data_IF_813546261353
#
_entry.id   IF_813546261353
#
_cell.length_a   1.000
_cell.length_b   1.000
_cell.length_c   1.000
_cell.angle_alpha   90.00
_cell.angle_beta   90.00
_cell.angle_gamma   90.00
#
_symmetry.space_group_name_H-M   'P 1'
#
loop_
_entity.id
_entity.type
_entity.pdbx_description
1 polymer ?
#
# COMPACT_ATOMS: atom_id res chain seq x y z
N UNK A 1 3.06 -9.34 -16.63
CA UNK A 1 1.72 -9.80 -17.43
C UNK A 1 2.34 -10.24 -18.78
N UNK A 2 1.74 -11.33 -19.24
CA UNK A 2 2.33 -11.42 -20.59
C UNK A 2 1.19 -10.24 -21.70
N UNK A 3 -0.04 -9.43 -21.49
CA UNK A 3 -0.90 -8.51 -21.91
C UNK A 3 -1.05 -8.03 -20.78
N UNK A 4 -1.42 -6.57 -21.52
CA UNK A 4 -1.92 -5.41 -20.94
C UNK A 4 -3.44 -5.60 -20.14
N UNK A 5 -2.57 -5.49 -18.12
CA UNK A 5 -3.65 -5.72 -17.44
C UNK A 5 -3.79 -4.06 -16.65
N UNK A 6 -5.12 -4.03 -16.10
CA UNK A 6 -5.32 -2.86 -15.89
C UNK A 6 -5.36 -2.91 -13.88
N UNK A 7 -4.46 -1.87 -13.87
CA UNK A 7 -3.96 -1.50 -12.68
C UNK A 7 -4.65 0.21 -12.09
N UNK A 8 -4.93 -0.54 -10.35
CA UNK A 8 -5.28 1.02 -10.13
C UNK A 8 -4.74 1.40 -8.46
N UNK A 9 -4.47 2.52 -7.97
CA UNK A 9 -3.67 2.65 -7.41
C UNK A 9 -4.43 3.80 -6.31
N UNK A 10 -4.65 3.40 -5.01
CA UNK A 10 -5.39 4.35 -4.24
C UNK A 10 -4.28 5.47 -3.02
N UNK A 11 -4.22 6.17 -3.34
CA UNK A 11 -2.86 6.92 -2.44
C UNK A 11 -3.65 8.45 -2.47
N UNK A 12 -2.53 8.80 -1.28
CA UNK A 12 -2.43 10.53 -1.76
C UNK A 12 -1.31 10.92 -1.44
N UNK A 13 -0.53 11.97 -1.27
CA UNK A 13 0.94 12.78 -1.81
C UNK A 13 1.97 11.77 -1.58
N UNK A 14 1.99 10.84 -0.89
CA UNK A 14 3.26 9.47 -1.08
C UNK A 14 3.17 8.95 -2.09
N UNK A 15 1.90 8.62 -2.47
CA UNK A 15 1.68 7.57 -3.46
C UNK A 15 2.18 8.50 -4.93
N UNK A 16 1.50 9.75 -5.20
CA UNK A 16 1.81 10.48 -6.35
C UNK A 16 3.29 11.00 -6.20
N UNK A 17 4.20 10.97 -5.43
CA UNK A 17 5.79 11.37 -5.50
C UNK A 17 6.06 9.72 -6.05
N UNK A 18 5.59 8.61 -5.12
CA UNK A 18 5.91 7.48 -6.13
C UNK A 18 5.67 7.15 -7.31
N UNK A 19 4.37 7.36 -8.08
CA UNK A 19 3.80 7.70 -9.15
C UNK A 19 4.61 7.91 -10.10
N UNK A 20 5.39 9.80 -9.69
CA UNK A 20 6.03 10.95 -10.48
C UNK A 20 7.16 10.14 -10.82
N UNK A 21 7.28 10.09 -12.79
CA UNK A 21 8.70 10.15 -13.14
C UNK A 21 10.16 10.58 -12.66
N UNK A 22 9.99 12.21 -12.13
CA UNK A 22 11.20 12.44 -12.09
C UNK A 22 11.58 12.02 -10.43
N UNK A 23 10.22 11.42 -9.40
CA UNK A 23 10.64 10.97 -8.39
C UNK A 23 10.47 9.22 -8.06
N UNK A 24 9.69 8.82 -7.64
CA UNK A 24 9.79 7.19 -7.84
C UNK A 24 9.67 6.75 -8.86
N UNK A 25 9.11 6.84 -9.89
CA UNK A 25 9.18 6.30 -11.49
C UNK A 25 8.53 4.93 -11.18
N UNK A 26 7.40 5.05 -10.68
CA UNK A 26 6.65 3.58 -10.70
C UNK A 26 5.96 3.76 -11.18
N UNK A 27 5.00 4.56 -11.65
CA UNK A 27 3.84 5.01 -12.77
C UNK A 27 4.78 4.38 -14.48
N UNK A 28 5.66 4.97 -14.98
CA UNK A 28 5.81 4.43 -16.00
C UNK A 28 6.89 3.22 -16.51
N UNK A 29 7.15 2.83 -14.66
CA UNK A 29 7.96 1.33 -14.72
C UNK A 29 6.71 0.47 -14.35
N UNK A 30 5.32 0.65 -13.87
CA UNK A 30 4.41 -0.48 -14.46
C UNK A 30 3.92 0.28 -15.43
N UNK A 31 4.07 0.53 -16.05
CA UNK A 31 4.01 0.66 -17.81
C UNK A 31 4.66 -0.15 -18.62
N UNK A 32 6.12 -0.36 -17.87
CA UNK A 32 6.88 -1.01 -18.56
C UNK A 32 6.72 -2.60 -18.45
N UNK A 33 6.13 -2.78 -17.85
CA UNK A 33 6.02 -4.38 -17.05
C UNK A 33 3.94 -4.76 -17.66
N UNK A 34 3.51 -3.81 -18.61
CA UNK A 34 2.31 -4.35 -19.06
C UNK A 34 1.12 -4.10 -17.99
N UNK A 35 1.39 -3.16 -16.55
CA UNK A 35 0.09 -2.56 -16.11
C UNK A 35 -0.31 -1.21 -16.69
N UNK A 36 -1.59 -0.86 -16.96
CA UNK A 36 -2.35 -0.08 -17.25
C UNK A 36 -2.55 0.66 -16.14
N UNK A 37 -2.44 1.62 -15.66
CA UNK A 37 -1.99 2.23 -14.37
C UNK A 37 -3.21 3.55 -14.25
N UNK A 38 -4.09 3.16 -13.53
CA UNK A 38 -5.08 4.54 -13.25
C UNK A 38 -4.76 4.74 -11.65
N UNK A 39 -5.00 5.77 -11.07
CA UNK A 39 -4.78 6.04 -9.64
C UNK A 39 -5.75 7.08 -9.41
N UNK A 40 -6.16 7.05 -7.94
CA UNK A 40 -7.33 7.76 -7.01
C UNK A 40 -6.05 8.30 -6.46
N UNK A 41 -6.92 10.00 -6.07
CA UNK A 41 -5.95 11.34 -5.20
C UNK A 41 -7.05 12.78 -5.12
N UNK A 42 -6.70 13.30 -3.86
CA UNK A 42 -7.51 14.01 -3.62
C UNK A 42 -8.87 14.51 -4.40
N UNK A 43 -9.82 14.15 -3.52
CA UNK A 43 -10.87 14.78 -4.31
C UNK A 43 -11.25 13.73 -5.16
N UNK A 44 -10.95 12.70 -5.42
CA UNK A 44 -11.56 11.90 -6.09
C UNK A 44 -13.08 11.11 -6.08
N UNK A 45 -14.02 10.41 -7.05
CA UNK A 45 -14.84 9.37 -6.75
C UNK A 45 -15.79 10.43 -5.83
N UNK A 46 -17.19 9.27 -5.27
CA UNK A 46 -18.13 9.76 -4.99
C UNK A 46 -17.87 10.28 -3.83
N UNK A 47 -18.53 11.16 -3.42
CA UNK A 47 -18.69 12.08 -1.87
C UNK A 47 -16.73 12.38 -1.81
N UNK A 48 -15.94 12.48 -2.33
CA UNK A 48 -14.57 12.79 -2.35
C UNK A 48 -13.88 11.73 -1.09
N UNK A 49 -13.97 10.36 -1.55
CA UNK A 49 -14.02 9.31 -0.96
C UNK A 49 -12.13 9.08 -1.25
N UNK A 50 -11.35 9.59 -1.96
CA UNK A 50 -10.21 9.85 -2.54
C UNK A 50 -9.41 10.56 -1.25
N UNK A 51 -10.06 11.30 -0.44
CA UNK A 51 -10.00 12.41 0.83
C UNK A 51 -9.10 11.29 1.31
N UNK A 52 -10.16 9.64 1.68
CA UNK A 52 -10.15 9.34 2.59
C UNK A 52 -9.17 8.10 3.15
N UNK A 53 -7.89 8.11 2.80
CA UNK A 53 -7.08 6.81 2.92
C UNK A 53 -6.07 6.65 3.95
N UNK A 54 -6.89 7.01 5.43
CA UNK A 54 -6.44 6.20 6.76
C UNK A 54 -6.80 5.16 6.77
N UNK A 55 -6.01 4.60 7.59
CA UNK A 55 -6.02 3.22 7.86
C UNK A 55 -7.49 2.81 8.35
N UNK A 56 -8.23 3.85 8.90
CA UNK A 56 -9.64 4.06 9.64
C UNK A 56 -10.81 3.52 8.46
N UNK A 57 -10.04 4.81 7.23
CA UNK A 57 -11.04 4.58 6.32
C UNK A 57 -11.58 3.23 4.99
N UNK A 58 -10.26 2.62 5.39
CA UNK A 58 -10.57 1.21 4.60
C UNK A 58 -11.82 0.58 5.20
N UNK A 59 -12.18 0.72 6.19
CA UNK A 59 -13.60 0.11 6.06
C UNK A 59 -14.50 0.61 5.41
N UNK A 60 -14.70 1.79 4.99
CA UNK A 60 -15.63 2.41 3.77
C UNK A 60 -15.56 2.55 2.25
N UNK A 61 -14.13 1.74 2.43
CA UNK A 61 -13.38 1.35 0.74
C UNK A 61 -13.69 -0.38 0.46
N UNK A 62 -13.59 -0.68 1.88
CA UNK A 62 -13.36 -2.75 1.78
C UNK A 62 -14.30 -2.91 3.03
N UNK A 63 -14.96 -2.41 3.70
CA UNK A 63 -15.33 -2.78 4.82
C UNK A 63 -16.46 -3.75 4.85
N UNK A 64 -17.20 -3.95 6.00
CA UNK A 64 -18.73 -4.64 6.00
C UNK A 64 -19.66 -3.73 5.37
N UNK A 65 -19.40 -1.88 5.68
CA UNK A 65 -20.30 -0.94 5.32
C UNK A 65 -19.71 -0.43 3.88
N UNK A 66 -19.05 -0.95 2.92
CA UNK A 66 -18.46 0.08 2.60
C UNK A 66 -19.12 0.61 1.46
N UNK A 67 -18.44 1.58 0.73
CA UNK A 67 -19.80 2.85 -0.31
C UNK A 67 -19.27 1.55 -1.28
N UNK A 68 -20.39 0.91 -2.35
CA UNK A 68 -20.06 -0.14 -3.00
C UNK A 68 -20.32 1.50 -4.83
N UNK A 69 -20.61 2.67 -4.66
CA UNK A 69 -20.67 3.47 -6.00
C UNK A 69 -19.26 3.87 -5.89
N UNK A 70 -18.48 4.09 -4.85
CA UNK A 70 -17.15 4.29 -5.02
C UNK A 70 -16.24 3.16 -5.69
N UNK A 71 -16.66 1.80 -5.18
CA UNK A 71 -16.19 0.77 -5.63
C UNK A 71 -16.23 0.20 -6.71
N UNK A 72 -17.54 0.63 -7.47
CA UNK A 72 -17.89 0.53 -8.85
C UNK A 72 -16.91 1.61 -9.90
N UNK A 73 -16.65 2.65 -9.50
CA UNK A 73 -16.08 3.72 -9.87
C UNK A 73 -14.51 3.65 -9.92
N UNK A 74 -13.86 2.88 -8.54
CA UNK A 74 -12.53 1.86 -8.87
C UNK A 74 -12.45 1.48 -9.36
N UNK A 75 -13.53 0.70 -10.22
CA UNK A 75 -12.90 -0.83 -10.79
C UNK A 75 -13.30 0.11 -12.02
N UNK A 76 -13.80 0.78 -12.43
CA UNK A 76 -14.60 1.64 -13.79
C UNK A 76 -12.85 2.57 -13.97
N UNK A 77 -12.37 2.97 -13.10
CA UNK A 77 -11.63 4.62 -13.18
C UNK A 77 -10.41 4.27 -14.10
N UNK A 78 -10.31 4.58 -15.32
CA UNK A 78 -9.15 4.56 -16.23
C UNK A 78 -8.63 5.84 -16.13
N UNK A 79 -8.44 7.14 -15.59
CA UNK A 79 -8.32 8.34 -15.49
C UNK A 79 -6.47 8.09 -15.54
N UNK A 80 -6.53 9.55 -15.02
CA UNK A 80 -4.84 9.55 -14.00
C UNK A 80 -4.94 10.66 -13.76
N UNK A 81 -4.57 10.55 -12.42
CA UNK A 81 -4.65 11.90 -11.19
C UNK A 81 -3.91 12.41 -10.84
N UNK A 82 -2.78 11.96 -11.60
CA UNK A 82 -1.35 11.91 -10.76
C UNK A 82 -0.22 12.46 -12.15
N UNK A 83 0.91 13.15 -12.02
CA UNK A 83 1.39 13.15 -13.13
C UNK A 83 2.67 12.42 -13.08
N UNK A 84 2.68 11.13 -14.06
CA UNK A 84 3.26 10.20 -14.62
C UNK A 84 3.45 9.37 -15.96
N UNK A 85 4.20 9.51 -16.64
CA UNK A 85 4.46 8.78 -18.22
C UNK A 85 3.30 7.85 -18.11
N UNK A 86 2.25 7.41 -18.51
CA UNK A 86 1.71 6.52 -19.46
C UNK A 86 1.75 5.93 -20.52
N UNK A 87 2.78 4.87 -21.22
CA UNK A 87 2.79 4.51 -22.60
C UNK A 87 1.94 3.30 -23.10
N UNK A 88 1.01 2.69 -22.12
CA UNK A 88 0.11 1.67 -22.56
C UNK A 88 -1.50 2.57 -23.27
N UNK A 89 -1.64 1.81 -24.05
CA UNK A 89 -3.69 2.37 -23.83
C UNK A 89 -4.51 1.46 -23.41
N UNK A 90 -5.55 1.59 -23.02
CA UNK A 90 -6.55 1.22 -21.97
C UNK A 90 -6.75 -0.12 -22.84
N UNK A 91 -6.78 -1.38 -22.32
CA UNK A 91 -7.08 -2.68 -22.62
C UNK A 91 -8.62 -2.99 -22.86
N UNK A 92 -9.33 -1.66 -21.62
CA UNK A 92 -10.87 -1.86 -21.48
C UNK A 92 -11.57 -3.28 -20.21
N UNK A 93 -11.92 -3.08 -20.08
CA UNK A 93 -12.90 -4.04 -18.92
C UNK A 93 -12.67 -3.05 -17.41
N UNK A 94 -12.22 -3.76 -16.14
CA UNK A 94 -12.12 -3.25 -14.70
C UNK A 94 -10.79 -3.41 -14.55
N UNK A 95 -10.48 -2.27 -13.60
CA UNK A 95 -8.91 -2.74 -12.91
C UNK A 95 -8.89 -4.25 -12.25
N UNK A 96 -7.69 -4.66 -12.44
CA UNK A 96 -8.15 -5.79 -11.71
C UNK A 96 -6.78 -6.50 -11.02
N UNK A 97 -6.03 -5.41 -10.38
CA UNK A 97 -5.13 -4.78 -9.96
C UNK A 97 -5.10 -3.96 -8.71
N UNK A 98 -5.44 -3.85 -7.46
CA UNK A 98 -5.21 -2.83 -6.70
C UNK A 98 -4.71 -2.83 -5.37
N UNK A 99 -4.05 -1.66 -6.13
CA UNK A 99 -2.75 -1.29 -4.91
C UNK A 99 -3.11 -0.09 -3.82
N UNK A 100 -3.15 0.05 -2.94
CA UNK A 100 -3.79 0.35 -1.42
C UNK A 100 -2.80 0.85 -0.38
N UNK A 101 -2.77 2.41 0.16
CA UNK A 101 -1.84 2.43 1.13
C UNK A 101 -2.36 3.99 1.79
N UNK A 102 -1.91 3.77 2.92
CA UNK A 102 -2.17 5.12 3.91
C UNK A 102 -0.53 6.22 3.86
N UNK A 103 -0.71 7.01 4.21
CA UNK A 103 0.27 7.93 4.24
C UNK A 103 0.84 7.95 5.53
N UNK A 104 1.98 8.13 5.24
CA UNK A 104 3.25 8.15 6.71
C UNK A 104 2.19 8.83 7.94
N UNK A 105 1.52 9.85 8.10
CA UNK A 105 0.42 9.90 9.62
C UNK A 105 0.46 8.37 10.01
N UNK A 106 0.09 7.82 9.52
CA UNK A 106 -0.38 6.31 10.10
C UNK A 106 0.35 5.43 10.26
N UNK A 107 1.74 6.20 10.70
CA UNK A 107 2.56 5.45 11.35
C UNK A 107 2.79 5.66 12.95
N UNK A 108 2.06 6.62 13.10
CA UNK A 108 1.91 7.21 14.42
C UNK A 108 0.70 6.57 15.35
N UNK A 109 1.08 5.13 15.40
CA UNK A 109 0.31 4.17 16.20
C UNK A 109 0.54 4.34 17.66
N UNK A 110 -0.39 4.55 18.43
CA UNK A 110 -0.22 4.62 20.11
C UNK A 110 -0.44 3.02 20.02
N UNK A 111 -0.60 2.98 21.61
CA UNK A 111 -0.90 1.79 22.00
C UNK A 111 0.27 0.70 22.48
N UNK A 112 -0.28 -0.66 22.46
CA UNK A 112 1.43 -1.65 22.73
C UNK A 112 1.16 -2.39 21.30
N UNK A 113 2.83 -2.45 21.04
CA UNK A 113 3.31 -4.09 19.51
C UNK A 113 2.32 -5.15 19.80
N UNK A 114 1.96 -5.52 21.17
CA UNK A 114 1.50 -6.72 21.22
C UNK A 114 -0.16 -6.51 21.28
N UNK A 115 -0.61 -5.07 20.93
CA UNK A 115 -2.14 -4.87 21.83
C UNK A 115 -2.64 -6.07 20.36
N UNK A 116 -4.00 -6.77 20.99
CA UNK A 116 -4.96 -7.64 19.66
C UNK A 116 -6.06 -6.71 18.71
N UNK A 117 -6.27 -7.23 17.41
CA UNK A 117 -7.02 -6.51 17.08
C UNK A 117 -8.39 -6.20 17.93
N UNK A 118 -8.77 -4.61 17.85
CA UNK A 118 -9.92 -4.34 19.09
C UNK A 118 -10.64 -2.88 18.06
N UNK A 119 -12.31 -3.56 17.80
CA UNK A 119 -13.03 -2.50 17.61
C UNK A 119 -13.35 -1.64 18.54
N UNK A 120 -13.71 -0.01 17.90
CA UNK A 120 -13.92 0.69 18.30
C UNK A 120 -12.76 1.53 19.58
N UNK A 121 -11.52 1.40 19.30
CA UNK A 121 -10.37 1.97 20.07
C UNK A 121 -9.89 3.08 19.27
N UNK A 122 -9.29 4.20 19.56
CA UNK A 122 -8.99 4.97 19.08
C UNK A 122 -8.38 5.04 17.86
N UNK A 123 -9.07 5.69 17.49
CA UNK A 123 -7.97 5.67 15.39
C UNK A 123 -6.96 5.07 14.88
N UNK A 124 -6.06 5.89 15.53
CA UNK A 124 -4.23 5.45 15.24
C UNK A 124 -3.70 4.68 16.74
N UNK A 125 -4.44 3.61 16.94
CA UNK A 125 -3.75 2.44 17.72
C UNK A 125 -3.42 1.32 17.01
N UNK A 126 -2.49 0.77 17.50
CA UNK A 126 -1.93 -0.53 16.84
C UNK A 126 -3.34 -2.11 16.82
N UNK A 127 -4.31 -1.68 18.23
CA UNK A 127 -5.07 -2.51 17.62
C UNK A 127 -5.98 -2.30 16.78
N UNK A 128 -6.73 -0.62 17.16
CA UNK A 128 -7.45 -0.47 15.95
C UNK A 128 -6.81 -0.96 14.74
N UNK A 129 -5.82 -0.35 14.09
CA UNK A 129 -5.17 -0.56 13.05
C UNK A 129 -5.73 -2.29 12.47
N UNK A 130 -4.87 -3.46 13.25
CA UNK A 130 -4.96 -4.63 13.00
C UNK A 130 -6.70 -5.00 13.07
N UNK A 131 -7.41 -4.62 13.42
CA UNK A 131 -9.06 -4.71 13.33
C UNK A 131 -9.48 -4.46 12.24
N UNK A 132 -9.14 -3.67 11.38
CA UNK A 132 -9.54 -2.37 10.51
C UNK A 132 -9.12 -3.69 9.23
N UNK A 133 -8.11 -4.06 9.11
CA UNK A 133 -7.30 -5.14 8.37
C UNK A 133 -8.14 -6.24 8.36
N UNK A 134 -7.98 -7.05 9.33
CA UNK A 134 -9.13 -8.19 9.56
C UNK A 134 -10.23 -7.73 8.83
N UNK A 135 -11.29 -6.56 8.62
CA UNK A 135 -12.60 -6.79 8.66
C UNK A 135 -12.63 -6.47 7.39
N UNK A 136 -10.99 -6.15 6.16
CA UNK A 136 -11.02 -6.36 4.62
C UNK A 136 -10.91 -7.42 4.72
N UNK A 137 -10.88 -8.42 4.56
CA UNK A 137 -10.50 -9.82 4.77
C UNK A 137 -11.66 -10.41 4.15
N UNK A 138 -13.12 -10.22 4.70
CA UNK A 138 -13.89 -10.76 4.05
C UNK A 138 -14.47 -10.56 2.20
N UNK A 139 -14.24 -8.95 2.38
CA UNK A 139 -14.48 -8.32 0.86
C UNK A 139 -13.53 -8.91 0.02
N UNK A 140 -12.13 -9.18 0.29
CA UNK A 140 -11.19 -9.35 -0.68
C UNK A 140 -11.38 -10.83 -0.76
N UNK A 141 -11.66 -11.43 -0.03
CA UNK A 141 -12.32 -13.15 -0.47
C UNK A 141 -13.19 -13.53 -1.56
N UNK A 142 -14.22 -12.83 -1.15
CA UNK A 142 -15.28 -12.85 -2.15
C UNK A 142 -15.33 -11.63 -4.08
N UNK A 143 -14.02 -11.37 -3.61
CA UNK A 143 -13.34 -10.63 -5.41
C UNK A 143 -12.24 -11.42 -5.45
N UNK A 144 -12.33 -12.63 -5.58
CA UNK A 144 -10.97 -13.79 -6.39
C UNK A 144 -10.56 -13.42 -7.72
N UNK A 145 -11.34 -12.36 -8.28
CA UNK A 145 -11.10 -11.55 -9.57
C UNK A 145 -10.55 -10.89 -9.65
N UNK A 146 -10.31 -9.97 -8.28
CA UNK A 146 -9.08 -9.16 -8.09
C UNK A 146 -7.92 -9.54 -7.18
N UNK A 147 -7.34 -8.69 -7.73
CA UNK A 147 -5.77 -8.92 -6.69
C UNK A 147 -5.35 -7.65 -6.34
N UNK A 148 -5.37 -7.36 -4.61
CA UNK A 148 -5.33 -6.89 -3.65
C UNK A 148 -3.75 -7.07 -3.31
N UNK A 149 -3.13 -5.32 -3.14
CA UNK A 149 -2.05 -5.10 -2.98
C UNK A 149 -2.16 -4.59 -1.94
N UNK A 150 -1.86 -4.41 -0.35
CA UNK A 150 -1.99 -3.85 0.80
C UNK A 150 0.00 -3.03 0.76
N UNK A 151 -0.36 -1.68 0.68
CA UNK A 151 1.40 -1.05 1.00
C UNK A 151 1.40 -0.54 2.28
N UNK A 152 2.48 -0.67 3.01
CA UNK A 152 2.39 0.01 4.40
C UNK A 152 2.27 1.11 4.12
N UNK A 153 2.08 2.03 5.42
CA UNK A 153 2.49 2.85 5.62
C UNK A 153 3.66 3.43 5.92
N UNK A 154 4.52 4.89 5.04
CA UNK A 154 6.11 5.15 5.29
C UNK A 154 6.28 5.40 6.84
N UNK A 155 7.11 5.08 6.75
CA UNK A 155 7.97 5.75 8.82
C UNK A 155 8.11 6.67 8.89
N UNK A 156 7.85 7.42 10.26
CA UNK A 156 8.15 8.68 10.72
C UNK A 156 9.46 8.91 10.81
N UNK A 157 10.02 10.22 11.13
CA UNK A 157 11.15 10.20 11.59
C UNK A 157 10.98 10.32 13.08
N UNK A 158 10.37 10.52 13.70
CA UNK A 158 9.57 10.55 15.43
C UNK A 158 9.80 9.11 15.39
N UNK A 159 10.52 8.75 16.44
CA UNK A 159 10.72 7.48 17.23
C UNK A 159 9.53 7.16 18.23
N UNK A 160 8.79 8.61 18.53
CA UNK A 160 8.15 7.75 19.70
C UNK A 160 6.75 6.55 19.51
N UNK A 161 6.34 5.90 18.69
CA UNK A 161 5.59 5.35 18.01
C UNK A 161 6.30 4.24 17.28
N UNK A 162 7.64 4.21 16.92
CA UNK A 162 7.88 3.77 15.99
C UNK A 162 8.28 2.29 15.90
N UNK A 163 8.46 1.87 17.38
CA UNK A 163 8.24 0.27 17.72
C UNK A 163 7.00 -0.43 17.34
N UNK A 164 5.99 0.46 17.56
CA UNK A 164 4.36 0.14 17.54
C UNK A 164 4.42 -0.15 16.11
N UNK A 165 4.75 0.96 15.14
CA UNK A 165 4.38 1.11 13.76
C UNK A 165 5.23 -0.23 13.18
N UNK A 166 6.81 -0.27 13.55
CA UNK A 166 7.50 -1.84 13.16
C UNK A 166 6.60 -2.85 13.64
N UNK A 167 5.84 -3.02 15.12
CA UNK A 167 5.07 -4.36 15.52
C UNK A 167 4.18 -4.44 14.27
N UNK A 168 3.45 -3.40 14.16
CA UNK A 168 2.25 -3.95 13.11
C UNK A 168 2.82 -4.27 11.81
N UNK A 169 3.28 -3.20 11.39
CA UNK A 169 3.69 -3.81 9.96
C UNK A 169 4.50 -5.16 10.11
N UNK A 170 5.21 -5.89 10.78
CA UNK A 170 5.71 -6.99 11.18
C UNK A 170 4.44 -7.81 11.24
N UNK A 171 3.27 -7.86 11.59
CA UNK A 171 2.21 -8.61 11.72
C UNK A 171 1.29 -8.39 10.84
N UNK A 172 1.35 -7.68 10.10
CA UNK A 172 0.52 -7.18 8.52
C UNK A 172 1.62 -8.55 7.18
N UNK A 173 2.85 -8.46 7.77
CA UNK A 173 3.09 -9.53 6.50
C UNK A 173 3.80 -10.65 6.95
N UNK A 174 3.63 -10.87 8.52
CA UNK A 174 3.88 -12.22 8.98
C UNK A 174 2.62 -12.99 9.57
N UNK A 175 1.50 -12.45 9.52
CA UNK A 175 0.58 -12.95 10.57
C UNK A 175 -0.66 -12.88 9.88
N UNK A 176 -1.30 -11.52 9.41
CA UNK A 176 -2.45 -11.33 8.86
C UNK A 176 -3.19 -12.07 8.19
N UNK A 177 -2.73 -12.65 7.30
CA UNK A 177 -2.83 -13.50 6.07
C UNK A 177 -2.36 -14.83 6.31
N UNK A 178 -2.39 -15.34 7.76
CA UNK A 178 -1.76 -17.04 7.74
C UNK A 178 -2.77 -17.52 7.85
N UNK A 179 -4.47 -17.03 8.20
CA UNK A 179 -5.91 -17.92 8.08
C UNK A 179 -6.18 -17.44 7.18
N UNK A 180 -6.00 -16.62 6.09
CA UNK A 180 -6.74 -15.97 4.59
C UNK A 180 -6.39 -17.99 3.76
N UNK A 181 -7.48 -18.20 3.39
CA UNK A 181 -7.62 -19.41 2.12
C UNK A 181 -7.66 -18.50 0.80
N UNK A 182 -7.68 -17.73 0.70
CA UNK A 182 -7.18 -17.06 -0.77
C UNK A 182 -5.78 -16.76 -1.22
N UNK A 183 -6.06 -16.43 -2.70
CA UNK A 183 -4.42 -16.48 -3.23
C UNK A 183 -4.55 -14.58 -3.86
N UNK A 184 -4.94 -14.16 -3.56
CA UNK A 184 -5.17 -12.67 -3.87
C UNK A 184 -5.16 -11.34 -3.36
N UNK A 185 -4.58 -11.73 -2.43
CA UNK A 185 -4.24 -10.21 -1.09
C UNK A 185 -2.55 -10.47 -0.85
N UNK A 186 -1.90 -9.53 -0.91
CA UNK A 186 -0.56 -9.62 -1.01
C UNK A 186 -0.26 -8.22 0.05
N UNK A 187 1.34 -8.48 1.00
CA UNK A 187 1.31 -7.13 1.33
C UNK A 187 3.05 -7.01 0.83
N UNK A 188 3.05 -5.66 0.84
CA UNK A 188 4.18 -4.42 0.11
C UNK A 188 4.72 -4.25 1.16
N UNK A 189 5.92 -4.35 2.14
CA UNK A 189 6.49 -3.74 3.10
C UNK A 189 7.37 -2.58 2.39
N UNK A 190 6.68 -1.70 2.35
CA UNK A 190 7.10 -0.12 2.09
C UNK A 190 7.69 0.49 3.23
N UNK A 191 7.14 0.42 4.19
CA UNK A 191 7.77 0.91 6.11
C UNK A 191 9.36 0.17 5.91
N UNK A 192 9.43 -1.36 5.60
CA UNK A 192 10.65 -1.67 5.93
C UNK A 192 11.58 -1.36 5.08
N UNK A 193 11.34 -0.71 3.77
CA UNK A 193 12.53 -0.16 2.97
C UNK A 193 13.12 0.98 2.80
N UNK A 194 11.98 1.49 3.81
CA UNK A 194 12.37 3.26 4.12
C UNK A 194 12.98 3.19 5.41
N UNK A 195 13.79 2.24 6.52
CA UNK A 195 13.96 2.61 7.56
C UNK A 195 15.40 1.80 7.96
N UNK A 196 15.72 1.55 6.75
CA UNK A 196 17.17 1.52 6.59
C UNK A 196 18.03 1.23 4.82
N UNK A 197 19.01 1.79 4.57
CA UNK A 197 19.61 1.53 3.28
C UNK A 197 19.55 0.04 3.32
N UNK A 198 20.42 -1.06 3.96
CA UNK A 198 20.36 -2.26 3.81
C UNK A 198 18.46 -3.38 4.13
N UNK A 199 18.19 -2.33 4.25
CA UNK A 199 16.56 -3.27 4.26
C UNK A 199 15.75 -3.34 3.43
N UNK A 200 15.10 -4.50 3.26
CA UNK A 200 15.13 -4.92 2.03
C UNK A 200 13.12 -5.40 2.26
N UNK A 201 12.76 -5.73 1.25
CA UNK A 201 11.39 -6.37 0.73
C UNK A 201 11.72 -7.08 -0.33
N UNK A 202 12.59 -8.31 -0.67
CA UNK A 202 12.84 -8.96 -1.89
C UNK A 202 11.87 -10.46 -1.91
N UNK A 203 12.19 -11.34 -3.27
CA UNK A 203 12.07 -12.35 -3.23
C UNK A 203 13.26 -12.95 -3.61
N UNK A 204 14.22 -14.21 -2.58
CA UNK A 204 14.99 -14.58 -3.16
C UNK A 204 14.84 -16.46 -2.81
N UNK A 205 15.48 -17.14 -3.09
CA UNK A 205 15.62 -18.37 -3.08
C UNK A 205 13.49 -18.88 -2.40
N UNK A 206 13.44 -18.63 -3.75
CA UNK A 206 11.59 -19.13 -3.50
C UNK A 206 10.16 -18.73 -2.43
N UNK A 207 11.05 -17.34 -1.80
CA UNK A 207 10.52 -16.73 -0.90
C UNK A 207 10.45 -15.27 -0.54
N UNK A 208 9.96 -15.08 0.02
CA UNK A 208 9.51 -12.55 -0.03
C UNK A 208 10.66 -13.17 1.49
N UNK A 209 11.16 -12.56 1.20
CA UNK A 209 12.64 -11.88 2.53
C UNK A 209 12.47 -10.36 3.17
N UNK A 210 12.23 -10.33 4.42
CA UNK A 210 12.27 -9.13 5.31
C UNK A 210 13.36 -9.09 5.53
N UNK A 211 14.38 -7.75 5.23
CA UNK A 211 15.55 -7.85 5.81
C UNK A 211 15.57 -6.97 6.54
N UNK A 212 15.81 -6.66 8.03
CA UNK A 212 15.60 -5.10 8.64
C UNK A 212 16.51 -5.51 9.65
N UNK A 213 17.26 -4.55 10.34
CA UNK A 213 18.25 -4.24 11.84
C UNK A 213 16.99 -3.61 12.81
N UNK A 214 16.68 -4.73 14.14
CA UNK A 214 16.10 -4.22 15.32
C UNK A 214 16.31 -3.10 16.06
N UNK A 215 15.66 -2.36 15.97
CA UNK A 215 15.24 -1.13 16.36
C UNK A 215 15.91 0.15 15.79
N UNK A 216 16.06 -0.01 14.19
CA UNK A 216 16.21 0.66 13.33
C UNK A 216 14.67 1.01 12.63
N UNK A 217 13.90 1.79 13.25
CA UNK A 217 12.69 2.00 13.27
C UNK A 217 11.73 3.15 12.60
N UNK A 218 12.63 4.38 12.39
CA UNK A 218 12.73 5.59 12.06
C UNK A 218 13.02 5.74 10.40
N UNK A 219 12.35 6.72 9.81
CA UNK A 219 12.48 6.96 8.47
C UNK A 219 14.04 7.24 8.00
N UNK A 220 14.67 6.48 7.11
CA UNK A 220 16.18 7.24 6.66
C UNK A 220 15.93 7.59 5.23
N UNK A 221 14.75 8.30 4.75
CA UNK A 221 14.48 8.33 3.38
C UNK A 221 13.49 9.46 3.42
N UNK A 222 13.52 10.25 4.57
CA UNK A 222 12.22 11.32 4.73
C UNK A 222 12.76 12.58 4.01
N UNK A 223 11.89 13.61 3.33
CA UNK A 223 12.55 15.08 2.72
C UNK A 223 13.38 15.44 3.30
N UNK A 224 12.78 15.58 4.98
CA UNK A 224 13.57 16.86 5.69
C UNK A 224 12.94 17.67 5.84
N UNK A 225 13.38 18.58 6.98
CA UNK A 225 12.73 19.61 7.69
C UNK A 225 11.19 19.49 8.30
N UNK A 226 11.01 18.20 9.17
CA UNK A 226 9.59 17.97 9.59
C UNK A 226 9.08 17.25 8.69
N UNK A 227 8.95 17.19 7.33
CA UNK A 227 8.36 16.46 6.24
C UNK A 227 8.70 15.16 6.23
N UNK A 228 8.00 14.28 6.47
CA UNK A 228 8.46 12.61 6.32
C UNK A 228 8.29 12.36 5.42
N UNK A 229 7.52 12.88 3.80
CA UNK A 229 7.33 11.74 2.66
C UNK A 229 8.59 11.67 2.80
N UNK A 230 8.87 10.24 2.43
CA UNK A 230 9.93 9.68 1.27
C UNK A 230 10.28 9.92 0.19
N UNK A 231 11.77 10.68 0.26
CA UNK A 231 12.30 11.56 -0.44
C UNK A 231 12.52 10.80 -2.03
N UNK A 232 13.36 11.11 -2.81
CA UNK A 232 13.55 10.14 -4.58
C UNK A 232 14.56 8.99 -3.97
N UNK A 233 15.11 8.96 -3.64
CA UNK A 233 16.21 7.98 -3.11
C UNK A 233 15.25 6.97 -2.77
N UNK A 234 15.08 6.92 -1.59
CA UNK A 234 13.43 5.95 -0.76
C UNK A 234 12.74 5.63 -2.22
N UNK A 235 11.86 6.71 -2.26
CA UNK A 235 10.73 6.05 -3.59
C UNK A 235 11.10 4.81 -4.75
N UNK A 236 12.56 5.44 -5.43
CA UNK A 236 12.85 4.60 -6.59
C UNK A 236 13.68 3.00 -5.64
N UNK A 237 14.33 3.12 -4.71
CA UNK A 237 14.63 1.41 -3.73
C UNK A 237 13.11 0.75 -3.95
N UNK A 238 12.16 1.49 -3.44
CA UNK A 238 10.87 0.97 -3.15
C UNK A 238 10.30 0.33 -4.70
N UNK A 239 10.38 1.25 -5.66
CA UNK A 239 10.04 0.86 -7.16
C UNK A 239 11.00 -0.11 -7.30
N UNK A 240 12.33 -0.74 -7.26
CA UNK A 240 13.15 -1.33 -7.81
C UNK A 240 12.38 -2.88 -6.90
N UNK A 241 12.20 -2.45 -5.83
CA UNK A 241 11.66 -3.69 -5.14
C UNK A 241 10.70 -4.35 -5.43
N UNK A 242 9.25 -3.22 -5.26
CA UNK A 242 7.82 -3.30 -5.88
C UNK A 242 7.83 -4.45 -7.17
N UNK A 243 8.40 -3.71 -7.95
CA UNK A 243 8.07 -4.47 -9.40
C UNK A 243 8.39 -5.96 -9.63
N UNK A 244 9.35 -6.41 -9.43
CA UNK A 244 9.58 -7.60 -8.90
C UNK A 244 8.40 -8.69 -8.47
N UNK A 245 8.13 -8.40 -7.34
CA UNK A 245 7.29 -8.52 -6.43
C UNK A 245 6.23 -8.49 -6.91
N UNK A 246 5.36 -7.65 -7.56
CA UNK A 246 4.32 -7.55 -8.05
C UNK A 246 4.04 -8.33 -9.18
N UNK A 247 5.20 -8.17 -10.04
CA UNK A 247 5.29 -9.75 -11.24
C UNK A 247 5.09 -11.12 -10.59
N UNK A 248 6.01 -11.77 -9.44
CA UNK A 248 5.59 -12.52 -9.18
C UNK A 248 4.22 -13.16 -8.43
N UNK A 249 4.09 -12.19 -7.94
CA UNK A 249 2.27 -11.92 -7.11
C UNK A 249 1.10 -12.23 -8.04
N UNK A 250 1.57 -11.74 -9.35
CA UNK A 250 0.56 -12.04 -10.36
C UNK A 250 0.67 -13.04 -10.71
N UNK A 251 1.41 -13.86 -10.49
CA UNK A 251 1.80 -15.34 -11.84
C UNK A 251 1.53 -16.61 -10.19
N UNK A 252 1.27 -16.17 -9.46
CA UNK A 252 0.78 -17.12 -8.16
C UNK A 252 -0.43 -17.58 -7.92
#
# INVERSE_FOLDING_TARGET
>A
PETTVRLIFIHHSTGENWLRDGYGNLGRTLGENNYFVSDTNYGWGPDGIGDRTDIVNWLEWFGPQRNEDALNALYAESAQNSDYTRSLSNPGGENQVILFKSCFPNSDLAGSPDDPPTPGEPEFTVGSAKYVYNELLNYFASRPDKMFVMITAPPLSDPTHAANARAFNLWLVNDWLAGYQGNNVFVFDFYNILTGTDHHHRYINGAIEHVYTPGHDTSVYASGDGDDHPNETGSRKATEEFIPLLNIWYHQ
#
